data_IF_600666997922
#
_entry.id   IF_600666997922
#
_cell.length_a   1.000
_cell.length_b   1.000
_cell.length_c   1.000
_cell.angle_alpha   90.00
_cell.angle_beta   90.00
_cell.angle_gamma   90.00
#
_symmetry.space_group_name_H-M   'P 1'
#
loop_
_entity.id
_entity.type
_entity.pdbx_description
1 polymer ?
#
# COMPACT_ATOMS: atom_id res chain seq x y z
N UNK A 1 -50.07 46.21 20.50
CA UNK A 1 -49.46 46.31 19.55
C UNK A 1 -48.28 46.44 19.31
N UNK A 2 -47.87 45.16 18.34
CA UNK A 2 -46.96 44.48 17.96
C UNK A 2 -45.56 44.28 18.82
N UNK A 3 -45.44 42.43 19.12
CA UNK A 3 -44.26 42.11 19.00
C UNK A 3 -44.06 41.06 17.32
N UNK A 4 -42.48 41.81 17.35
CA UNK A 4 -41.90 41.48 16.07
C UNK A 4 -40.53 40.97 16.20
N UNK A 5 -39.80 40.00 17.03
CA UNK A 5 -39.41 39.22 15.67
C UNK A 5 -38.02 39.39 15.30
N UNK A 6 -36.51 38.25 16.05
CA UNK A 6 -35.19 38.42 15.70
C UNK A 6 -34.95 37.01 16.34
N UNK A 7 -34.55 35.65 15.65
CA UNK A 7 -34.26 35.02 15.53
C UNK A 7 -33.64 34.30 14.28
N UNK A 8 -33.05 34.63 13.66
CA UNK A 8 -32.50 34.21 12.17
C UNK A 8 -30.71 33.78 12.35
N UNK A 9 -30.35 33.85 13.39
CA UNK A 9 -28.66 33.53 13.52
C UNK A 9 -28.29 32.21 14.06
N UNK A 10 -28.76 30.96 14.43
CA UNK A 10 -28.45 29.68 14.94
C UNK A 10 -27.89 28.58 13.95
N UNK A 11 -28.39 28.74 12.56
CA UNK A 11 -28.36 27.46 11.51
C UNK A 11 -26.78 27.51 11.40
N UNK A 12 -25.91 28.44 11.04
CA UNK A 12 -24.99 28.17 10.45
C UNK A 12 -23.78 28.09 11.34
N UNK A 13 -23.76 27.72 12.67
CA UNK A 13 -22.85 27.36 13.79
C UNK A 13 -22.67 25.40 13.59
N UNK A 14 -23.25 25.12 13.40
CA UNK A 14 -23.25 23.63 13.62
C UNK A 14 -23.01 22.78 12.55
N UNK A 15 -23.02 23.28 11.25
CA UNK A 15 -22.52 22.87 9.88
C UNK A 15 -20.85 22.43 10.23
N UNK A 16 -20.35 23.39 10.80
CA UNK A 16 -18.68 23.37 10.68
C UNK A 16 -18.27 22.38 11.68
N UNK A 17 -19.00 21.88 12.52
CA UNK A 17 -18.84 21.39 13.38
C UNK A 17 -18.50 19.18 12.98
N UNK A 18 -19.54 19.26 11.88
CA UNK A 18 -19.78 17.84 11.61
C UNK A 18 -18.22 17.53 10.71
N UNK A 19 -18.35 18.45 9.84
CA UNK A 19 -16.89 18.03 8.89
C UNK A 19 -15.71 17.95 9.65
N UNK A 20 -15.50 18.73 10.69
CA UNK A 20 -14.21 18.29 11.53
C UNK A 20 -14.14 17.49 11.95
N UNK A 21 -15.52 16.56 13.04
CA UNK A 21 -15.43 15.25 13.48
C UNK A 21 -15.22 14.21 12.31
N UNK A 22 -15.78 14.66 11.20
CA UNK A 22 -15.73 13.61 10.47
C UNK A 22 -14.16 13.32 9.73
N UNK A 23 -13.34 14.46 9.43
CA UNK A 23 -12.28 14.84 9.46
C UNK A 23 -11.03 14.11 10.53
N UNK A 24 -11.59 14.34 11.43
CA UNK A 24 -11.36 13.66 12.66
C UNK A 24 -10.68 12.30 12.79
N UNK A 25 -12.41 11.54 12.52
CA UNK A 25 -12.39 10.46 12.74
C UNK A 25 -11.99 9.45 11.17
N UNK A 26 -11.87 10.20 10.13
CA UNK A 26 -10.67 9.58 8.81
C UNK A 26 -9.52 9.38 9.26
N UNK A 27 -8.99 10.72 9.76
CA UNK A 27 -7.45 10.82 10.27
C UNK A 27 -7.58 10.10 11.33
N UNK A 28 -8.03 9.69 12.31
CA UNK A 28 -7.60 8.36 13.02
C UNK A 28 -8.11 6.71 12.71
N UNK A 29 -8.58 7.11 11.48
CA UNK A 29 -8.64 5.53 10.89
C UNK A 29 -7.19 5.78 9.96
N UNK A 30 -6.85 6.81 9.22
CA UNK A 30 -5.77 6.70 8.68
C UNK A 30 -4.56 6.16 10.23
N UNK A 31 -4.76 5.75 10.70
CA UNK A 31 -3.87 4.95 11.42
C UNK A 31 -2.73 4.50 10.02
N UNK A 32 -1.42 5.06 10.45
CA UNK A 32 -0.53 5.35 10.12
C UNK A 32 0.39 3.16 10.28
N UNK A 33 -0.08 2.70 8.71
CA UNK A 33 0.13 1.92 8.48
C UNK A 33 1.82 1.57 8.69
N UNK A 34 2.33 0.90 9.87
CA UNK A 34 3.41 0.84 9.69
C UNK A 34 3.44 -0.29 9.05
N UNK A 35 4.55 -0.17 7.94
CA UNK A 35 5.15 -1.63 7.23
C UNK A 35 4.86 -2.64 7.85
N UNK A 36 3.67 -3.95 8.01
CA UNK A 36 3.80 -4.67 8.73
C UNK A 36 5.17 -5.89 7.92
N UNK A 37 5.92 -5.81 8.78
CA UNK A 37 7.46 -6.90 9.07
C UNK A 37 6.57 -8.28 8.48
N UNK A 38 5.36 -8.63 8.98
CA UNK A 38 4.88 -10.05 8.58
C UNK A 38 4.46 -9.81 7.24
N UNK A 39 4.31 -9.15 6.51
CA UNK A 39 3.63 -9.16 5.58
C UNK A 39 4.94 -9.27 4.25
N UNK A 40 5.02 -10.10 3.11
CA UNK A 40 5.42 -9.70 2.45
C UNK A 40 4.81 -8.87 1.32
N UNK A 41 5.75 -7.51 0.28
CA UNK A 41 5.41 -7.18 -0.37
C UNK A 41 5.39 -7.67 -1.90
N UNK A 42 4.78 -8.25 -3.05
CA UNK A 42 5.20 -8.98 -4.24
C UNK A 42 4.93 -8.09 -5.16
N UNK A 43 5.84 -6.70 -6.00
CA UNK A 43 5.28 -6.25 -6.92
C UNK A 43 5.38 -7.35 -8.48
N UNK A 44 4.54 -7.45 -9.02
CA UNK A 44 4.68 -7.94 -10.81
C UNK A 44 3.34 -7.71 -11.13
N UNK A 45 3.32 -8.94 -12.21
CA UNK A 45 1.51 -8.16 -13.23
C UNK A 45 1.58 -10.04 -13.13
N UNK A 46 -0.16 -10.70 -13.37
CA UNK A 46 -0.50 -11.30 -13.40
C UNK A 46 0.54 -12.47 -14.86
N UNK A 47 0.25 -11.79 -15.76
CA UNK A 47 0.87 -12.96 -17.01
C UNK A 47 2.50 -13.04 -16.78
N UNK A 48 3.36 -12.65 -15.80
CA UNK A 48 4.51 -13.11 -15.60
C UNK A 48 4.75 -14.07 -14.90
N UNK A 49 5.19 -15.02 -15.68
CA UNK A 49 5.85 -16.81 -15.28
C UNK A 49 6.26 -16.84 -13.85
N UNK A 50 7.40 -16.02 -13.70
CA UNK A 50 8.63 -15.53 -12.65
C UNK A 50 7.50 -15.35 -11.36
N UNK A 51 6.46 -14.02 -11.68
CA UNK A 51 5.70 -13.00 -10.69
C UNK A 51 4.84 -14.56 -10.11
N UNK A 52 4.04 -15.65 -10.89
CA UNK A 52 3.34 -16.78 -10.55
C UNK A 52 4.40 -17.73 -10.18
N UNK A 53 5.24 -18.04 -9.97
CA UNK A 53 5.98 -19.15 -9.56
C UNK A 53 6.58 -18.74 -8.28
N UNK A 54 6.66 -17.17 -8.21
CA UNK A 54 7.03 -16.64 -7.00
C UNK A 54 5.61 -17.01 -5.87
N UNK A 55 4.72 -16.61 -6.09
CA UNK A 55 3.46 -16.40 -5.50
C UNK A 55 3.04 -17.86 -4.91
N UNK A 56 2.43 -18.46 -6.37
CA UNK A 56 2.59 -20.39 -5.97
C UNK A 56 3.33 -20.37 -4.36
N UNK A 57 5.03 -20.66 -4.44
CA UNK A 57 5.79 -20.85 -4.08
C UNK A 57 5.65 -20.29 -2.31
N UNK A 58 5.44 -18.85 -2.50
CA UNK A 58 5.42 -18.27 -1.04
C UNK A 58 4.16 -18.86 -0.74
N UNK A 59 2.91 -18.92 -1.10
CA UNK A 59 1.58 -19.54 -0.86
C UNK A 59 1.65 -20.94 0.18
N UNK A 60 2.50 -21.75 -1.05
CA UNK A 60 2.79 -23.04 -0.10
C UNK A 60 3.33 -23.14 0.86
N UNK A 61 4.35 -22.08 0.96
CA UNK A 61 5.35 -21.90 2.67
C UNK A 61 4.46 -21.66 3.32
N UNK A 62 3.20 -21.10 3.27
CA UNK A 62 2.72 -20.32 4.44
C UNK A 62 2.59 -18.72 4.47
N UNK A 63 3.60 -18.49 3.74
CA UNK A 63 4.41 -16.90 3.91
C UNK A 63 3.24 -15.84 3.41
N UNK A 64 2.76 -15.57 4.27
CA UNK A 64 1.77 -13.65 4.47
C UNK A 64 2.14 -12.95 2.97
N UNK A 65 1.32 -12.75 1.96
CA UNK A 65 1.71 -12.13 1.38
C UNK A 65 0.67 -10.48 0.67
N UNK A 66 1.33 -9.53 0.08
CA UNK A 66 0.78 -8.73 -0.39
C UNK A 66 0.70 -8.13 -1.71
N UNK A 67 0.32 -8.97 -2.73
CA UNK A 67 0.35 -8.68 -4.11
C UNK A 67 0.18 -7.26 -5.02
N UNK A 68 0.94 -6.44 -5.14
CA UNK A 68 0.49 -5.41 -5.90
C UNK A 68 0.91 -5.62 -7.64
N UNK A 69 -0.37 -6.10 -8.12
CA UNK A 69 -0.37 -5.72 -9.67
C UNK A 69 -0.04 -4.36 -10.42
N UNK A 70 1.40 -4.12 -11.45
CA UNK A 70 1.59 -3.08 -11.20
C UNK A 70 0.97 -2.65 -12.95
N UNK A 71 0.08 -3.19 -13.30
CA UNK A 71 -0.59 -3.03 -14.80
C UNK A 71 -1.44 -2.42 -14.52
N UNK A 72 -1.87 -1.76 -13.14
CA UNK A 72 -2.63 -0.83 -12.21
C UNK A 72 -2.38 0.23 -12.29
N UNK A 73 -2.34 1.91 -12.72
CA UNK A 73 -1.79 2.89 -13.01
C UNK A 73 -1.85 3.41 -11.84
N UNK A 74 -2.59 3.24 -10.70
CA UNK A 74 -2.25 3.94 -9.26
C UNK A 74 -1.22 2.98 -8.55
N UNK A 75 -1.03 1.84 -8.77
CA UNK A 75 0.13 1.07 -8.22
C UNK A 75 1.11 0.99 -8.84
N UNK A 76 1.23 1.22 -10.34
CA UNK A 76 2.42 1.63 -11.11
C UNK A 76 3.17 2.67 -11.25
N UNK A 77 2.39 4.20 -10.00
CA UNK A 77 2.80 5.29 -9.93
C UNK A 77 3.46 4.82 -8.40
N UNK A 78 2.71 4.35 -7.42
CA UNK A 78 3.11 4.24 -6.35
C UNK A 78 4.58 3.21 -5.98
N UNK A 79 4.61 2.11 -7.16
CA UNK A 79 5.65 1.49 -7.41
C UNK A 79 7.10 2.30 -8.05
N UNK A 80 7.09 3.21 -8.92
CA UNK A 80 7.78 3.85 -9.42
C UNK A 80 8.80 4.86 -8.50
N UNK A 81 7.44 5.61 -7.63
CA UNK A 81 7.89 6.53 -6.71
C UNK A 81 8.43 5.73 -5.59
N UNK A 82 8.58 4.32 -4.90
CA UNK A 82 9.16 3.65 -4.46
C UNK A 82 10.41 3.10 -5.20
N UNK A 83 10.44 2.65 -6.09
CA UNK A 83 11.73 2.28 -6.82
C UNK A 83 12.76 2.77 -7.78
N UNK A 84 12.15 3.71 -8.57
CA UNK A 84 12.77 5.12 -8.91
C UNK A 84 14.50 4.79 -8.48
N UNK A 85 15.34 5.13 -8.88
CA UNK A 85 16.81 5.03 -8.14
C UNK A 85 17.03 4.10 -7.02
N UNK A 86 16.37 2.91 -7.01
CA UNK A 86 16.82 1.97 -6.24
C UNK A 86 17.54 1.15 -6.67
N UNK A 87 18.82 1.28 -8.09
CA UNK A 87 19.26 0.39 -8.96
C UNK A 87 19.21 -1.03 -9.49
N UNK A 88 17.65 -1.12 -8.99
CA UNK A 88 16.96 -2.68 -9.59
C UNK A 88 16.36 -2.04 -10.55
N UNK A 89 16.13 -0.95 -11.50
CA UNK A 89 15.83 -1.26 -12.75
C UNK A 89 17.15 -1.55 -13.84
N UNK A 90 16.96 -1.97 -14.94
CA UNK A 90 18.40 -2.18 -15.98
C UNK A 90 17.94 -1.57 -17.09
N UNK A 91 18.59 -1.56 -17.69
CA UNK A 91 18.00 -1.25 -19.42
C UNK A 91 16.84 -1.42 -20.03
N UNK A 92 16.07 -2.66 -19.92
CA UNK A 92 15.22 -3.20 -20.00
C UNK A 92 13.77 -2.81 -19.08
N UNK A 93 14.27 -2.19 -17.92
CA UNK A 93 13.24 -1.83 -16.85
C UNK A 93 13.25 -2.95 -15.68
N UNK A 94 12.47 -3.18 -14.75
CA UNK A 94 12.18 -4.24 -14.02
C UNK A 94 12.26 -5.26 -13.82
N UNK A 95 12.91 -6.27 -13.40
CA UNK A 95 13.38 -8.05 -13.66
C UNK A 95 12.20 -8.30 -12.41
N UNK A 96 10.64 -8.78 -13.11
CA UNK A 96 9.98 -9.12 -11.96
C UNK A 96 9.87 -10.18 -11.60
N UNK A 97 9.25 -10.71 -10.18
CA UNK A 97 8.32 -9.46 -9.30
C UNK A 97 9.63 -9.17 -8.85
N UNK A 98 9.23 -7.84 -8.36
CA UNK A 98 10.47 -7.30 -7.27
C UNK A 98 9.75 -7.23 -6.10
N UNK A 99 10.25 -7.99 -4.54
CA UNK A 99 10.13 -8.06 -3.32
C UNK A 99 10.70 -7.75 -2.90
N UNK A 100 9.50 -7.13 -1.85
CA UNK A 100 9.92 -6.38 -0.83
C UNK A 100 9.88 -7.25 1.20
N UNK A 101 10.90 -7.20 1.31
CA UNK A 101 10.97 -8.32 2.27
C UNK A 101 12.15 -8.00 3.33
N UNK A 102 11.85 -7.59 4.66
CA UNK A 102 13.09 -7.31 6.21
C UNK A 102 13.56 -6.34 5.48
N UNK A 103 12.72 -5.33 5.02
CA UNK A 103 13.71 -3.59 5.04
C UNK A 103 14.45 -3.68 3.52
N UNK A 104 14.59 -5.21 2.95
CA UNK A 104 15.20 -4.95 1.60
C UNK A 104 13.88 -5.02 0.25
N UNK A 105 14.77 -4.58 -0.21
CA UNK A 105 13.80 -4.78 -1.92
C UNK A 105 14.96 -5.83 -2.96
N UNK A 106 14.04 -6.66 -3.81
CA UNK A 106 15.33 -7.79 -4.37
C UNK A 106 14.50 -7.71 -5.82
N UNK A 107 14.73 -7.79 -6.77
CA UNK A 107 14.36 -8.31 -8.33
C UNK A 107 14.63 -9.54 -8.38
N UNK A 108 13.80 -9.91 -8.75
CA UNK A 108 13.73 -11.59 -9.37
C UNK A 108 14.41 -12.39 -8.39
N UNK A 109 14.39 -12.54 -7.38
CA UNK A 109 15.07 -13.25 -6.25
C UNK A 109 14.19 -15.00 -6.41
N UNK A 110 15.00 -15.80 -5.79
CA UNK A 110 14.89 -16.89 -5.74
C UNK A 110 13.58 -17.30 -4.56
N UNK A 111 12.51 -18.39 -5.04
CA UNK A 111 11.53 -18.25 -3.98
C UNK A 111 12.01 -18.54 -2.66
N UNK A 112 12.62 -19.46 -2.24
CA UNK A 112 13.65 -20.25 -1.23
C UNK A 112 13.97 -18.99 -0.85
N UNK A 113 14.85 -18.28 -1.22
CA UNK A 113 15.76 -17.13 -0.36
C UNK A 113 14.90 -15.95 0.12
N UNK A 114 13.81 -15.61 -0.50
CA UNK A 114 12.34 -15.04 0.35
C UNK A 114 11.86 -15.66 1.29
N UNK A 115 11.55 -17.38 1.29
CA UNK A 115 11.27 -17.63 2.52
C UNK A 115 12.15 -17.71 3.43
N UNK A 116 13.37 -17.72 3.53
CA UNK A 116 14.37 -17.90 4.10
C UNK A 116 14.63 -16.31 4.87
N UNK A 117 14.63 -15.54 4.13
CA UNK A 117 15.15 -14.18 4.56
C UNK A 117 13.72 -13.54 5.64
N UNK A 118 12.33 -14.05 4.71
CA UNK A 118 11.08 -13.62 5.77
C UNK A 118 11.42 -14.65 7.49
N UNK A 119 11.43 -16.00 7.32
CA UNK A 119 11.68 -16.58 8.89
C UNK A 119 12.82 -16.04 9.15
N UNK A 120 13.87 -15.59 9.32
CA UNK A 120 14.87 -15.24 9.81
C UNK A 120 15.36 -13.73 10.03
N UNK A 121 14.43 -12.74 9.76
CA UNK A 121 14.01 -11.62 9.64
C UNK A 121 13.95 -10.86 11.37
#
# INVERSE_FOLDING_TARGET
>A
MLVLLGVAGGAMHVYKRHDAVKQQEQAATAARVLPDRSVIDVYGRPGCVYTRRMLSELEQANVPIRFHNIDYPHTQAAFQDRFAGSGLATSRGYALPIIAVAGQALARPQPSSVVYAYRHR
#
